data_IF_256374479165
#
_entry.id   IF_256374479165
#
_cell.length_a   1.000
_cell.length_b   1.000
_cell.length_c   1.000
_cell.angle_alpha   90.00
_cell.angle_beta   90.00
_cell.angle_gamma   90.00
#
_symmetry.space_group_name_H-M   'P 1'
#
loop_
_entity.id
_entity.type
_entity.pdbx_description
1 polymer ?
#
# COMPACT_ATOMS: atom_id res chain seq x y z
N UNK A 1 -12.05 -4.35 6.67
CA UNK A 1 -13.09 -4.30 5.49
C UNK A 1 -12.55 -3.71 4.40
N UNK A 2 -12.93 -4.09 3.25
CA UNK A 2 -12.58 -3.81 2.18
C UNK A 2 -13.04 -2.07 1.91
N UNK A 3 -12.17 -1.52 1.41
CA UNK A 3 -12.73 0.30 1.18
C UNK A 3 -12.75 0.15 -0.74
N UNK A 4 -12.45 -0.71 -0.78
CA UNK A 4 -12.76 -0.40 -2.75
C UNK A 4 -11.46 -1.80 -3.15
N UNK A 5 -11.88 -1.47 -4.60
CA UNK A 5 -11.06 -2.55 -6.15
C UNK A 5 -11.06 -1.46 -6.81
N UNK A 6 -9.50 -2.15 -7.60
CA UNK A 6 -9.33 -1.43 -8.64
C UNK A 6 -8.60 -2.24 -10.29
N UNK A 7 -7.85 -1.58 -10.77
CA UNK A 7 -7.07 -2.82 -12.33
C UNK A 7 -6.20 -3.78 -11.59
N UNK A 8 -5.80 -3.09 -10.77
CA UNK A 8 -4.25 -3.99 -9.74
C UNK A 8 -4.58 -4.97 -7.93
N UNK A 9 -6.08 -4.74 -7.86
CA UNK A 9 -6.00 -5.16 -6.60
C UNK A 9 -7.57 -4.55 -5.99
N UNK A 10 -7.16 -5.04 -3.72
CA UNK A 10 -7.94 -4.06 -3.76
C UNK A 10 -7.40 -3.37 -2.32
N UNK A 11 -7.82 -2.54 -1.84
CA UNK A 11 -7.57 -1.20 -0.57
C UNK A 11 -8.60 -2.07 0.25
N UNK A 12 -7.63 -2.05 1.49
CA UNK A 12 -8.37 -2.59 2.89
C UNK A 12 -7.52 -1.87 3.69
N UNK A 13 -8.99 -1.34 4.87
CA UNK A 13 -8.54 -0.56 6.24
C UNK A 13 -8.01 -1.75 6.93
N UNK A 14 -7.27 -1.47 7.52
CA UNK A 14 -6.38 -2.13 8.81
C UNK A 14 -6.17 -1.50 9.44
N UNK A 15 -5.73 -1.80 10.53
CA UNK A 15 -4.95 -1.34 11.97
C UNK A 15 -3.22 -1.54 11.77
N UNK A 16 -2.69 -0.08 12.22
CA UNK A 16 -0.93 -0.87 11.49
C UNK A 16 -0.56 -0.04 13.24
N UNK A 17 0.33 -1.01 14.07
CA UNK A 17 1.16 -0.61 15.20
C UNK A 17 2.21 -0.16 14.66
N UNK A 18 2.40 0.85 15.91
CA UNK A 18 3.37 1.74 15.89
C UNK A 18 4.04 2.40 14.68
N UNK A 19 3.03 2.45 13.56
CA UNK A 19 3.47 2.86 12.22
C UNK A 19 3.62 4.30 12.10
N UNK A 20 2.86 5.26 12.93
CA UNK A 20 3.18 6.46 13.08
C UNK A 20 3.99 6.63 14.74
N UNK A 21 4.68 7.63 15.05
CA UNK A 21 5.59 8.13 16.24
C UNK A 21 4.38 8.64 16.71
N UNK A 22 4.17 7.88 18.17
CA UNK A 22 3.60 8.21 19.27
C UNK A 22 2.46 8.22 19.29
N UNK A 23 1.65 7.20 18.38
CA UNK A 23 0.50 6.01 17.63
C UNK A 23 0.72 4.56 18.26
N UNK A 24 0.16 4.36 19.21
CA UNK A 24 -0.19 2.67 19.58
C UNK A 24 -0.47 1.93 18.46
N UNK A 25 -1.63 2.70 17.46
CA UNK A 25 -2.06 2.02 16.59
C UNK A 25 -2.40 3.09 15.44
N UNK A 26 -2.53 3.04 14.35
CA UNK A 26 -2.80 3.34 13.40
C UNK A 26 -4.08 3.12 12.16
N UNK A 27 -5.18 3.65 12.33
CA UNK A 27 -5.98 3.28 10.85
C UNK A 27 -5.64 3.87 9.56
N UNK A 28 -4.95 2.29 8.74
CA UNK A 28 -4.55 2.68 7.32
C UNK A 28 -5.06 1.69 6.32
N UNK A 29 -5.47 2.35 5.25
CA UNK A 29 -5.44 2.02 3.84
C UNK A 29 -4.28 1.40 3.62
N UNK A 30 -4.80 -0.18 3.24
CA UNK A 30 -3.75 -1.26 2.77
C UNK A 30 -3.83 -1.52 1.16
N UNK A 31 -3.41 -0.81 0.19
CA UNK A 31 -3.32 -1.69 -1.28
C UNK A 31 -2.40 -2.68 -1.74
N UNK A 32 -3.55 -3.80 -1.67
CA UNK A 32 -2.42 -4.92 -2.49
C UNK A 32 -3.40 -5.87 -3.65
N UNK A 33 -2.58 -6.93 -3.87
CA UNK A 33 -2.97 -7.58 -5.10
C UNK A 33 -4.06 -8.61 -4.73
N UNK A 34 -4.62 -9.02 -5.65
CA UNK A 34 -5.45 -10.34 -5.33
C UNK A 34 -4.72 -11.58 -5.29
N UNK A 35 -5.56 -12.50 -4.47
CA UNK A 35 -4.67 -13.63 -4.70
C UNK A 35 -4.42 -14.47 -5.66
N UNK A 36 -5.31 -14.69 -6.65
CA UNK A 36 -4.81 -15.31 -7.69
C UNK A 36 -4.79 -14.30 -9.00
N UNK A 37 -3.60 -13.01 -8.86
CA UNK A 37 -3.49 -12.20 -9.69
C UNK A 37 -1.83 -12.46 -10.32
N UNK A 38 -2.01 -12.01 -11.70
CA UNK A 38 -0.56 -12.63 -12.67
C UNK A 38 0.29 -11.69 -12.20
N UNK A 39 1.82 -12.06 -12.39
CA UNK A 39 2.97 -11.36 -12.41
C UNK A 39 3.26 -9.86 -12.73
N UNK A 40 2.10 -9.66 -13.90
CA UNK A 40 2.14 -8.36 -14.08
C UNK A 40 1.84 -6.71 -13.04
N UNK A 41 0.49 -7.86 -12.40
CA UNK A 41 -0.56 -6.82 -11.45
C UNK A 41 0.80 -6.64 -9.97
N UNK A 42 1.63 -7.46 -9.92
CA UNK A 42 2.51 -7.31 -8.65
C UNK A 42 3.78 -5.84 -9.14
N UNK A 43 4.13 -6.56 -10.72
CA UNK A 43 5.18 -5.22 -11.18
C UNK A 43 3.88 -3.87 -10.78
N UNK A 44 3.23 -3.86 -11.21
CA UNK A 44 1.89 -2.77 -11.81
C UNK A 44 2.24 -1.80 -9.76
N UNK A 45 1.62 -2.98 -8.82
CA UNK A 45 1.91 -2.06 -7.70
C UNK A 45 3.13 -1.81 -7.60
N UNK A 46 4.15 -2.33 -7.82
CA UNK A 46 5.70 -2.47 -7.18
C UNK A 46 6.08 -0.94 -7.79
N UNK A 47 5.46 -0.43 -9.08
CA UNK A 47 5.97 0.81 -10.07
C UNK A 47 5.19 1.94 -9.14
N UNK A 48 3.89 1.98 -8.91
CA UNK A 48 3.25 2.45 -8.31
C UNK A 48 3.78 3.25 -6.83
N UNK A 49 4.31 2.03 -5.73
CA UNK A 49 5.09 1.66 -4.44
C UNK A 49 5.94 3.04 -4.78
N UNK A 50 7.02 2.70 -5.88
CA UNK A 50 7.98 3.29 -6.33
C UNK A 50 7.71 5.58 -6.46
N UNK A 51 6.89 5.16 -7.33
CA UNK A 51 6.10 6.89 -7.20
C UNK A 51 6.16 7.12 -6.59
N UNK A 52 5.34 6.87 -5.05
CA UNK A 52 5.17 7.52 -4.22
C UNK A 52 6.14 7.24 -2.99
N UNK A 53 7.29 6.77 -3.19
CA UNK A 53 7.84 7.05 -2.77
C UNK A 53 9.19 7.75 -2.88
N UNK A 54 8.78 8.30 -4.68
CA UNK A 54 9.22 9.72 -5.06
C UNK A 54 9.04 10.95 -5.29
N UNK A 55 7.33 10.72 -5.42
CA UNK A 55 6.72 11.99 -4.86
C UNK A 55 7.49 12.52 -3.20
N UNK A 56 7.47 11.60 -2.18
CA UNK A 56 7.29 12.20 -1.12
C UNK A 56 5.94 12.47 -0.52
N UNK A 57 6.26 13.31 1.04
CA UNK A 57 4.77 13.33 1.76
C UNK A 57 4.32 15.06 0.99
N UNK A 58 3.06 15.20 0.58
CA UNK A 58 2.04 16.16 0.62
C UNK A 58 1.18 16.61 1.51
N UNK A 59 0.88 17.49 1.75
CA UNK A 59 -0.86 17.90 2.01
C UNK A 59 -2.04 17.21 1.36
N UNK A 60 -2.23 17.57 0.24
CA UNK A 60 -3.12 17.04 -0.65
C UNK A 60 -2.81 16.06 -1.48
N UNK A 61 -1.53 15.12 -0.84
CA UNK A 61 -1.89 13.86 -2.03
C UNK A 61 -1.82 12.66 -0.54
N UNK A 62 -1.96 11.46 -1.17
CA UNK A 62 -1.97 10.10 -0.45
C UNK A 62 -0.93 10.38 0.27
N UNK A 63 -0.57 10.04 1.55
CA UNK A 63 0.89 9.86 2.05
C UNK A 63 1.42 8.31 2.04
N UNK A 64 2.56 7.97 1.73
CA UNK A 64 2.76 6.63 2.06
C UNK A 64 3.43 6.17 3.49
N UNK A 65 2.62 5.66 4.09
CA UNK A 65 3.38 5.47 5.46
C UNK A 65 4.33 4.33 5.90
N UNK A 66 4.48 2.80 4.68
CA UNK A 66 5.22 1.73 4.79
C UNK A 66 5.18 1.09 3.65
N UNK A 67 5.84 -0.01 3.41
CA UNK A 67 5.50 -0.90 2.47
C UNK A 67 5.80 -2.67 2.97
N UNK A 68 5.22 -3.95 2.63
CA UNK A 68 5.44 -5.01 2.75
C UNK A 68 5.83 -5.50 1.68
N UNK A 69 7.52 -5.50 1.51
CA UNK A 69 7.87 -6.22 0.36
C UNK A 69 8.69 -7.48 0.07
N UNK A 70 8.86 -8.34 1.18
CA UNK A 70 9.67 -9.29 1.43
C UNK A 70 9.68 -10.16 0.53
N UNK A 71 8.26 -10.58 -0.16
CA UNK A 71 8.01 -11.94 -1.11
C UNK A 71 7.62 -11.33 -2.40
N UNK A 72 8.13 -10.08 -3.22
CA UNK A 72 7.85 -9.33 -4.11
C UNK A 72 9.33 -10.40 -4.72
N UNK A 73 9.24 -11.47 -5.91
CA UNK A 73 10.40 -12.66 -6.69
C UNK A 73 11.02 -10.51 -7.23
N UNK A 74 12.44 -10.77 -7.62
CA UNK A 74 12.75 -9.45 -7.84
C UNK A 74 13.30 -9.87 -9.27
#
# INVERSE_FOLDING_TARGET
KQLGHGAFGVVMKAEAHGIVEGEESTTVAVKMVKRSTESIHIRALASELKIMVHLGKHLNVVNLLGACTKNIAK
#
